data_IF_755027656083
#
_entry.id   IF_755027656083
#
_cell.length_a   1.000
_cell.length_b   1.000
_cell.length_c   1.000
_cell.angle_alpha   90.00
_cell.angle_beta   90.00
_cell.angle_gamma   90.00
#
_symmetry.space_group_name_H-M   'P 1'
#
loop_
_entity.id
_entity.type
_entity.pdbx_description
1 polymer ?
#
# COMPACT_ATOMS: atom_id res chain seq x y z
N UNK A 1 -28.66 11.97 12.61
CA UNK A 1 -28.87 11.91 11.19
C UNK A 1 -27.13 12.00 11.01
N UNK A 2 -26.70 11.31 11.38
CA UNK A 2 -24.55 11.15 10.39
C UNK A 2 -25.51 11.13 9.10
N UNK A 3 -24.66 11.55 7.92
CA UNK A 3 -24.43 11.33 6.59
C UNK A 3 -23.42 10.66 6.18
N UNK A 4 -23.51 9.69 5.92
CA UNK A 4 -22.63 8.10 5.42
C UNK A 4 -21.95 9.28 4.33
N UNK A 5 -20.50 8.77 4.81
CA UNK A 5 -20.11 9.11 3.31
C UNK A 5 -19.69 7.80 2.10
N UNK A 6 -20.09 8.00 1.34
CA UNK A 6 -20.06 6.64 -0.08
C UNK A 6 -18.37 7.10 -0.61
N UNK A 7 -17.64 5.92 0.04
CA UNK A 7 -16.20 5.98 -1.00
C UNK A 7 -16.20 5.20 -2.43
N UNK A 8 -15.84 6.28 -3.92
CA UNK A 8 -16.24 5.85 -4.77
C UNK A 8 -15.66 4.51 -5.49
N UNK A 9 -16.54 4.23 -6.60
CA UNK A 9 -16.44 3.09 -7.74
C UNK A 9 -14.63 3.59 -7.98
N UNK A 10 -13.91 2.51 -7.65
CA UNK A 10 -12.68 2.15 -8.59
C UNK A 10 -12.47 0.77 -8.56
N UNK A 11 -12.36 -0.53 -9.24
CA UNK A 11 -11.63 -0.43 -10.35
C UNK A 11 -12.71 -1.13 -11.48
N UNK A 12 -13.97 -0.83 -12.33
CA UNK A 12 -14.46 -2.04 -12.93
C UNK A 12 -13.32 -1.82 -14.16
N UNK A 13 -12.82 -2.69 -14.39
CA UNK A 13 -12.78 -3.29 -15.58
C UNK A 13 -12.52 -4.58 -15.40
N UNK A 14 -12.94 -5.62 -16.42
CA UNK A 14 -12.98 -7.08 -16.67
C UNK A 14 -12.70 -8.10 -15.60
N UNK A 15 -14.21 -8.77 -15.25
CA UNK A 15 -14.26 -10.16 -15.23
C UNK A 15 -15.92 -10.19 -16.09
N UNK A 16 -16.21 -11.05 -17.22
CA UNK A 16 -17.78 -11.03 -17.54
C UNK A 16 -17.87 -12.80 -16.68
N UNK A 17 -19.13 -12.66 -16.12
CA UNK A 17 -19.74 -13.51 -15.59
C UNK A 17 -19.07 -15.29 -14.76
N UNK A 18 -19.80 -15.46 -13.62
CA UNK A 18 -21.07 -16.05 -13.51
C UNK A 18 -21.08 -15.87 -11.64
N UNK A 19 -22.12 -16.32 -11.39
CA UNK A 19 -22.43 -16.57 -9.83
C UNK A 19 -22.94 -17.92 -9.75
N UNK A 20 -22.44 -18.74 -9.14
CA UNK A 20 -23.34 -19.44 -7.96
C UNK A 20 -22.53 -19.30 -6.40
N UNK A 21 -24.05 -19.02 -5.81
CA UNK A 21 -23.72 -19.11 -4.31
C UNK A 21 -22.87 -19.87 -3.36
N UNK A 22 -22.60 -19.59 -2.59
CA UNK A 22 -22.34 -20.39 -1.40
C UNK A 22 -21.52 -21.12 -1.28
N UNK A 23 -19.95 -20.30 -0.95
CA UNK A 23 -18.90 -21.70 0.04
C UNK A 23 -18.53 -20.23 0.91
N UNK A 24 -18.66 -20.09 2.28
CA UNK A 24 -17.86 -19.80 3.26
C UNK A 24 -16.97 -18.85 3.27
N UNK A 25 -16.71 -17.82 3.26
CA UNK A 25 -16.26 -17.01 4.54
C UNK A 25 -14.13 -17.08 4.17
N UNK A 26 -13.63 -17.54 3.53
CA UNK A 26 -12.20 -17.32 3.69
C UNK A 26 -11.47 -16.59 2.45
N UNK A 27 -11.73 -16.11 1.44
CA UNK A 27 -11.01 -15.90 0.27
C UNK A 27 -11.34 -13.81 0.40
N UNK A 28 -11.62 -13.47 1.01
CA UNK A 28 -11.85 -12.10 0.63
C UNK A 28 -10.24 -11.12 1.07
N UNK A 29 -10.15 -11.77 2.29
CA UNK A 29 -7.99 -11.52 2.49
C UNK A 29 -7.26 -11.79 1.45
N UNK A 30 -7.36 -12.92 1.29
CA UNK A 30 -6.05 -13.52 0.27
C UNK A 30 -5.37 -12.13 -0.49
N UNK A 31 -5.87 -11.39 -0.99
CA UNK A 31 -5.21 -10.07 -1.79
C UNK A 31 -4.18 -8.88 -1.22
N UNK A 32 -5.07 -8.45 0.08
CA UNK A 32 -3.82 -7.96 0.85
C UNK A 32 -4.76 -7.32 2.59
N UNK A 33 -4.58 -7.81 3.81
CA UNK A 33 -5.23 -7.89 5.04
C UNK A 33 -4.66 -6.37 5.13
N UNK A 34 -4.09 -6.23 5.32
CA UNK A 34 -3.73 -4.73 5.45
C UNK A 34 -3.87 -3.35 4.76
N UNK A 35 -4.59 -3.85 4.03
CA UNK A 35 -5.93 -2.30 2.84
C UNK A 35 -6.85 -1.90 3.98
N UNK A 36 -6.56 -2.59 5.20
CA UNK A 36 -8.17 -2.82 6.53
C UNK A 36 -6.97 -1.64 7.38
N UNK A 37 -5.92 -1.52 7.21
CA UNK A 37 -5.23 -0.48 8.09
C UNK A 37 -4.93 0.93 7.46
N UNK A 38 -5.58 1.85 7.87
CA UNK A 38 -5.74 3.09 8.32
C UNK A 38 -4.43 3.90 8.36
N UNK A 39 -3.73 3.88 9.05
CA UNK A 39 -2.70 4.55 9.89
C UNK A 39 -1.17 3.51 9.29
N UNK A 40 -0.08 4.17 8.78
CA UNK A 40 1.01 3.80 8.25
C UNK A 40 2.01 4.85 8.64
N UNK A 41 3.32 4.33 8.59
CA UNK A 41 4.82 4.58 9.58
C UNK A 41 5.36 4.85 7.75
N UNK A 42 6.35 6.16 7.90
CA UNK A 42 6.94 6.18 6.59
C UNK A 42 8.42 6.69 7.09
N UNK A 43 9.56 6.02 7.20
CA UNK A 43 11.37 5.87 7.96
C UNK A 43 11.78 5.86 6.73
N UNK A 44 12.76 7.18 6.92
CA UNK A 44 13.88 7.27 6.25
C UNK A 44 15.29 6.30 7.52
N UNK A 45 15.14 5.61 6.52
CA UNK A 45 16.69 3.91 6.95
C UNK A 45 18.38 4.86 6.96
N UNK A 46 18.68 5.24 8.51
CA UNK A 46 20.31 5.64 8.49
C UNK A 46 20.47 4.06 8.02
N UNK A 47 21.72 3.22 7.30
CA UNK A 47 22.05 2.17 7.02
C UNK A 47 22.93 1.60 7.50
N UNK A 48 23.91 2.67 8.31
CA UNK A 48 25.08 2.84 8.94
C UNK A 48 24.26 2.40 10.27
N UNK A 49 23.87 3.31 10.93
CA UNK A 49 22.90 3.46 12.54
C UNK A 49 21.55 3.29 12.55
N UNK A 50 20.88 1.99 12.36
CA UNK A 50 19.88 2.08 12.13
C UNK A 50 18.93 3.09 13.10
N UNK A 51 19.36 2.37 14.41
CA UNK A 51 18.48 3.52 15.47
C UNK A 51 18.49 4.72 15.46
N UNK A 52 19.05 5.75 14.26
CA UNK A 52 18.96 6.74 14.11
C UNK A 52 17.87 7.27 13.12
N UNK A 53 17.46 5.98 12.45
CA UNK A 53 16.31 5.83 11.67
C UNK A 53 15.12 7.46 11.73
N UNK A 54 14.66 8.02 10.77
CA UNK A 54 13.76 9.47 11.24
C UNK A 54 12.62 9.02 10.72
N UNK A 55 11.41 9.01 11.68
CA UNK A 55 10.34 8.95 11.29
C UNK A 55 9.94 10.06 10.55
N UNK A 56 9.39 9.77 8.68
CA UNK A 56 9.07 10.85 8.12
C UNK A 56 7.32 11.46 8.03
N UNK A 57 6.44 10.32 8.63
CA UNK A 57 5.45 10.51 8.13
C UNK A 57 4.51 9.29 8.86
N UNK A 58 3.53 9.44 9.72
CA UNK A 58 2.49 8.63 10.04
C UNK A 58 1.34 9.39 9.64
N UNK A 59 0.94 9.13 8.76
CA UNK A 59 -0.82 9.10 8.01
C UNK A 59 -0.73 7.67 7.43
N UNK A 60 -1.91 8.39 6.13
CA UNK A 60 -2.28 7.79 5.53
C UNK A 60 -1.74 6.92 4.64
N UNK A 61 -1.35 5.43 3.64
CA UNK A 61 0.01 5.02 2.98
C UNK A 61 -0.08 5.90 1.65
N UNK A 62 -1.14 6.59 0.77
CA UNK A 62 -0.63 7.34 0.01
C UNK A 62 -0.33 8.71 0.50
N UNK A 63 0.07 9.31 1.70
CA UNK A 63 0.65 10.07 2.04
C UNK A 63 2.08 9.79 2.31
N UNK A 64 1.98 8.89 3.35
CA UNK A 64 4.04 7.76 3.39
C UNK A 64 4.62 7.83 1.65
N UNK A 65 3.57 6.99 1.02
CA UNK A 65 4.39 7.36 -0.60
C UNK A 65 4.49 7.75 -1.28
N UNK A 66 3.93 9.20 -0.55
CA UNK A 66 4.17 10.72 -1.02
C UNK A 66 5.21 11.78 0.03
N UNK A 67 5.21 11.19 1.03
CA UNK A 67 6.63 11.79 1.83
C UNK A 67 7.57 11.25 1.34
N UNK A 68 7.95 9.82 0.72
CA UNK A 68 9.00 9.52 0.69
C UNK A 68 8.92 9.48 -0.80
N UNK A 69 8.26 10.44 -1.32
CA UNK A 69 8.02 10.17 -3.04
C UNK A 69 10.20 10.73 -3.75
N UNK A 70 10.46 11.21 -3.04
CA UNK A 70 12.15 11.81 -3.27
C UNK A 70 13.14 10.57 -3.50
N UNK A 71 12.92 9.67 -2.18
CA UNK A 71 13.63 8.22 -2.44
C UNK A 71 12.89 6.94 -3.40
N UNK A 72 11.71 6.83 -3.31
CA UNK A 72 11.07 6.21 -4.17
C UNK A 72 11.65 6.77 -6.22
N UNK A 73 11.32 7.94 -6.14
CA UNK A 73 11.94 8.22 -7.25
C UNK A 73 13.96 8.40 -7.67
N UNK A 74 14.61 8.41 -6.86
CA UNK A 74 15.69 8.12 -6.86
C UNK A 74 16.19 6.32 -7.39
N UNK A 75 15.39 5.88 -6.50
CA UNK A 75 14.99 4.37 -6.78
C UNK A 75 14.44 4.15 -8.26
N UNK A 76 13.92 4.43 -8.63
CA UNK A 76 13.17 4.28 -9.78
C UNK A 76 14.32 4.76 -11.16
N UNK A 77 14.71 5.76 -10.69
CA UNK A 77 15.60 6.66 -11.50
C UNK A 77 16.94 5.80 -11.62
N UNK A 78 17.50 4.95 -10.93
CA UNK A 78 18.59 4.07 -10.85
C UNK A 78 18.82 3.00 -11.61
N UNK A 79 17.63 2.57 -11.46
CA UNK A 79 17.07 1.53 -11.85
C UNK A 79 16.46 1.42 -13.67
N UNK A 80 16.77 2.66 -14.00
CA UNK A 80 15.89 3.52 -14.93
C UNK A 80 17.14 4.30 -16.16
N UNK A 81 18.24 4.60 -15.51
CA UNK A 81 19.14 5.17 -16.19
C UNK A 81 19.64 4.94 -17.79
N UNK A 82 19.21 3.43 -17.27
CA UNK A 82 19.98 3.06 -19.28
C UNK A 82 18.90 2.56 -20.18
N UNK A 83 18.17 3.32 -19.66
CA UNK A 83 16.86 3.15 -20.70
C UNK A 83 16.14 4.55 -20.89
N UNK A 84 16.66 4.94 -22.65
CA UNK A 84 16.12 6.91 -22.76
C UNK A 84 14.92 6.47 -23.13
N UNK A 85 14.06 6.88 -22.32
CA UNK A 85 12.53 6.99 -22.18
C UNK A 85 12.27 8.23 -22.47
N UNK A 86 10.88 8.93 -22.94
CA UNK A 86 11.01 9.88 -22.88
C UNK A 86 9.55 10.05 -21.98
N UNK A 87 9.31 11.94 -21.42
CA UNK A 87 9.01 11.84 -20.01
C UNK A 87 7.16 10.83 -19.88
N UNK A 88 7.03 11.15 -21.12
CA UNK A 88 5.44 10.39 -20.51
C UNK A 88 5.78 8.73 -20.42
N UNK A 89 6.67 8.06 -20.87
CA UNK A 89 7.16 6.58 -20.20
C UNK A 89 7.50 6.92 -19.24
N UNK A 90 8.44 7.82 -18.76
CA UNK A 90 8.84 8.10 -17.06
C UNK A 90 7.77 8.48 -16.33
N UNK A 91 6.68 9.15 -16.57
CA UNK A 91 5.44 9.16 -15.56
C UNK A 91 5.01 7.92 -15.54
N UNK A 92 4.71 7.05 -16.80
CA UNK A 92 3.93 6.07 -16.32
C UNK A 92 4.80 4.55 -15.96
N UNK A 93 5.96 4.55 -15.81
CA UNK A 93 6.75 4.31 -15.06
C UNK A 93 6.96 4.30 -13.59
N UNK A 94 7.29 5.34 -13.58
CA UNK A 94 6.94 5.75 -11.94
C UNK A 94 5.52 5.96 -11.21
N UNK A 95 4.35 6.07 -11.65
CA UNK A 95 3.43 5.63 -11.20
C UNK A 95 3.50 3.78 -11.14
N UNK A 96 3.54 3.18 -12.07
CA UNK A 96 3.64 1.63 -12.09
C UNK A 96 4.10 1.40 -10.86
N UNK A 97 5.49 2.01 -10.41
CA UNK A 97 6.06 1.06 -9.66
C UNK A 97 5.64 1.90 -8.14
N UNK A 98 4.99 2.98 -7.58
CA UNK A 98 4.13 3.05 -6.89
C UNK A 98 3.26 2.52 -6.38
N UNK A 99 2.46 2.37 -7.40
CA UNK A 99 1.36 1.32 -7.36
C UNK A 99 1.79 0.25 -7.01
N UNK A 100 2.87 -0.79 -7.59
CA UNK A 100 3.76 -1.65 -6.65
C UNK A 100 3.98 -2.15 -5.65
N UNK A 101 4.24 -0.89 -5.10
CA UNK A 101 5.04 -0.10 -3.51
C UNK A 101 3.35 -0.49 -2.77
N UNK A 102 2.37 0.13 -3.45
CA UNK A 102 1.43 0.15 -2.81
C UNK A 102 0.64 -1.26 -2.21
N UNK A 103 0.51 -2.18 -3.30
CA UNK A 103 0.08 -3.65 -3.42
C UNK A 103 0.89 -4.53 -2.64
N UNK A 104 2.66 -3.64 -2.23
CA UNK A 104 3.27 -4.99 -1.41
C UNK A 104 2.78 -4.65 -0.08
N UNK A 105 2.73 -3.04 0.25
CA UNK A 105 2.40 -3.06 1.41
C UNK A 105 0.42 -3.64 1.76
N UNK A 106 -0.14 -3.28 0.91
CA UNK A 106 -1.63 -4.06 1.73
C UNK A 106 -1.22 -5.28 2.28
N UNK A 107 0.11 -6.17 0.89
CA UNK A 107 0.07 -7.72 0.78
C UNK A 107 0.62 -7.78 2.05
N UNK A 108 1.75 -7.52 2.96
CA UNK A 108 2.85 -7.39 3.53
C UNK A 108 2.69 -7.11 4.87
N UNK A 109 1.95 -5.69 4.79
CA UNK A 109 2.16 -4.58 5.77
C UNK A 109 2.98 -3.73 5.99
N UNK A 110 4.18 -4.03 5.02
CA UNK A 110 5.83 -3.65 4.85
C UNK A 110 6.13 -3.41 3.62
N UNK A 111 6.54 -2.35 3.14
CA UNK A 111 7.55 -2.64 2.16
C UNK A 111 9.01 -1.77 2.35
N UNK A 112 10.12 -2.24 2.19
CA UNK A 112 11.44 -1.59 2.09
C UNK A 112 11.86 -1.41 0.93
N UNK A 113 12.38 -0.42 0.91
CA UNK A 113 13.37 0.55 -0.27
C UNK A 113 14.67 0.54 -0.02
N UNK A 114 15.59 1.06 -1.15
CA UNK A 114 17.11 1.77 -0.66
C UNK A 114 17.01 3.08 0.07
N UNK A 115 17.01 2.40 1.52
CA UNK A 115 17.04 4.03 2.75
C UNK A 115 15.76 4.23 3.19
N UNK A 116 15.10 3.23 2.86
CA UNK A 116 13.29 3.82 3.60
C UNK A 116 12.51 3.09 3.66
N UNK A 117 11.79 2.91 4.31
CA UNK A 117 10.73 1.86 4.61
C UNK A 117 9.31 2.65 4.93
N UNK A 118 8.34 1.84 4.45
CA UNK A 118 6.59 1.90 4.70
C UNK A 118 6.20 1.02 5.57
N UNK A 119 5.65 0.98 6.59
CA UNK A 119 4.94 0.05 7.42
C UNK A 119 3.85 0.14 8.25
N UNK A 120 2.48 -1.07 8.40
CA UNK A 120 1.50 -0.56 9.14
C UNK A 120 1.57 -0.35 10.37
N UNK A 121 1.09 0.61 10.96
CA UNK A 121 0.84 0.68 12.28
C UNK A 121 0.62 -0.63 12.85
N UNK A 122 -0.74 -1.34 12.49
CA UNK A 122 -1.00 -2.22 13.34
C UNK A 122 0.11 -4.05 12.46
N UNK A 123 -0.07 -4.83 12.95
CA UNK A 123 0.02 -6.18 12.79
C UNK A 123 -1.01 -6.68 12.35
N UNK A 124 -0.08 -7.96 11.49
CA UNK A 124 -1.45 -8.81 11.01
C UNK A 124 -2.23 -9.63 11.94
N UNK A 125 -1.83 -9.84 13.37
CA UNK A 125 -2.53 -10.67 14.28
C UNK A 125 -3.82 -9.36 14.78
N UNK A 126 -3.53 -8.39 14.99
CA UNK A 126 -4.38 -7.37 15.75
C UNK A 126 -5.77 -7.26 14.74
N UNK A 127 -5.14 -6.80 13.26
CA UNK A 127 -6.25 -6.77 12.34
C UNK A 127 -6.90 -8.04 11.95
N UNK A 128 -6.70 -9.49 12.09
CA UNK A 128 -7.30 -10.53 11.99
C UNK A 128 -8.20 -10.36 13.11
N UNK A 129 -8.07 -9.97 14.41
CA UNK A 129 -8.57 -9.91 15.73
C UNK A 129 -10.07 -9.39 15.54
N UNK A 130 -9.55 -8.12 14.59
CA UNK A 130 -10.55 -6.83 14.06
C UNK A 130 -11.66 -7.38 13.40
N UNK A 131 -11.33 -8.06 12.47
CA UNK A 131 -12.34 -8.84 11.59
C UNK A 131 -12.95 -10.09 12.39
N UNK A 132 -12.31 -10.91 13.48
CA UNK A 132 -12.96 -11.77 14.25
C UNK A 132 -14.11 -11.18 14.94
N UNK A 133 -13.69 -9.50 15.81
CA UNK A 133 -14.28 -8.98 16.31
C UNK A 133 -15.75 -8.30 15.39
N UNK A 134 -15.79 -8.11 14.86
CA UNK A 134 -16.69 -7.60 13.41
C UNK A 134 -16.70 -5.99 13.50
N UNK A 135 -15.33 -5.31 13.89
CA UNK A 135 -15.11 -4.41 13.69
C UNK A 135 -15.02 -3.88 12.00
N UNK A 136 -15.19 -4.72 11.25
CA UNK A 136 -14.84 -4.43 9.70
C UNK A 136 -16.29 -4.98 9.31
N UNK A 137 -17.02 -4.40 8.19
CA UNK A 137 -18.27 -5.06 7.69
C UNK A 137 -17.72 -5.59 6.13
N UNK A 138 -17.97 -6.75 6.09
CA UNK A 138 -18.09 -7.59 4.66
C UNK A 138 -18.50 -6.58 3.88
N UNK A 139 -17.80 -6.63 2.68
CA UNK A 139 -17.90 -6.08 1.33
C UNK A 139 -18.80 -7.14 0.80
#
# INVERSE_FOLDING_TARGET
MAKKKPLAEVIQLDSKRKIPSQLENSNYYQEGIFELCEEWLAWEIDEIEPENSILVTEETLDECIQALNLFITMEVNSKVLKLNLDPKQWSKRQQAEREKIRQQCYRHGRYEGNGWVIESLLDKQTLELMIEDGIFEPI
#
